data_IF_590797307423
#
_entry.id   IF_590797307423
#
_cell.length_a   1.000
_cell.length_b   1.000
_cell.length_c   1.000
_cell.angle_alpha   90.00
_cell.angle_beta   90.00
_cell.angle_gamma   90.00
#
_symmetry.space_group_name_H-M   'P 1'
#
loop_
_entity.id
_entity.type
_entity.pdbx_description
1 polymer ?
#
# COMPACT_ATOMS: atom_id res chain seq x y z
N UNK A 1 5.25 -4.97 2.39
CA UNK A 1 4.65 -3.57 1.63
C UNK A 1 4.11 -4.53 0.65
N UNK A 2 4.20 -6.03 0.43
CA UNK A 2 3.07 -6.86 -0.67
C UNK A 2 1.93 -7.22 -0.29
N UNK A 3 1.69 -7.04 1.24
CA UNK A 3 0.41 -7.47 2.27
C UNK A 3 -0.31 -8.58 1.91
N UNK A 4 1.11 -9.85 1.75
CA UNK A 4 0.77 -11.46 1.43
C UNK A 4 1.09 -12.08 3.00
N UNK A 5 0.96 -11.71 4.06
CA UNK A 5 1.37 -12.09 5.72
C UNK A 5 0.22 -12.37 6.02
N UNK A 6 -1.11 -12.37 5.57
CA UNK A 6 -2.54 -12.82 6.00
C UNK A 6 -3.04 -11.47 6.36
N UNK A 7 -4.46 -11.57 7.42
CA UNK A 7 -5.27 -10.79 7.80
C UNK A 7 -5.81 -10.68 9.45
N UNK A 8 -6.13 -10.20 10.04
CA UNK A 8 -6.53 -10.26 11.76
C UNK A 8 -7.16 -11.90 11.96
N UNK A 9 -8.44 -12.45 10.86
CA UNK A 9 -8.68 -13.91 11.45
C UNK A 9 -7.78 -14.80 10.70
N UNK A 10 -6.75 -14.73 10.04
CA UNK A 10 -5.97 -15.75 9.69
C UNK A 10 -4.28 -16.04 10.71
N UNK A 11 -4.05 -14.71 11.28
CA UNK A 11 -3.00 -14.96 12.06
C UNK A 11 -2.88 -15.44 13.17
N UNK A 12 -2.23 -15.74 14.25
CA UNK A 12 -1.72 -16.33 15.38
C UNK A 12 -1.54 -15.11 15.65
N UNK A 13 -1.26 -14.64 16.51
CA UNK A 13 -0.88 -12.93 17.68
C UNK A 13 0.00 -13.59 19.03
N UNK A 14 1.39 -13.32 18.83
CA UNK A 14 1.84 -12.95 19.91
C UNK A 14 1.88 -12.14 20.84
N UNK A 15 0.92 -12.24 22.14
CA UNK A 15 0.37 -11.19 23.08
C UNK A 15 1.37 -10.83 23.33
N UNK A 16 2.98 -10.61 23.95
CA UNK A 16 3.71 -9.81 24.43
C UNK A 16 4.27 -8.93 23.08
N UNK A 17 4.22 -9.61 22.26
CA UNK A 17 4.74 -8.40 21.15
C UNK A 17 3.13 -7.38 20.74
N UNK A 18 1.98 -7.58 20.77
CA UNK A 18 0.78 -6.89 20.24
C UNK A 18 1.42 -5.45 21.67
N UNK A 19 1.20 -6.27 22.95
CA UNK A 19 1.41 -4.77 23.97
C UNK A 19 2.35 -4.22 24.11
N UNK A 20 3.58 -4.89 23.57
CA UNK A 20 4.60 -3.70 22.90
C UNK A 20 4.36 -2.76 22.57
N UNK A 21 3.90 -3.11 21.54
CA UNK A 21 3.01 -1.74 20.31
C UNK A 21 1.78 -1.02 20.56
N UNK A 22 1.14 -1.64 21.89
CA UNK A 22 0.04 -0.79 22.12
C UNK A 22 -0.94 -1.19 21.75
N UNK A 23 -1.40 -2.70 20.80
CA UNK A 23 -2.33 -2.84 20.43
C UNK A 23 -2.71 -2.46 19.55
N UNK A 24 -4.19 -2.40 18.69
CA UNK A 24 -4.89 -2.58 17.57
C UNK A 24 -4.95 -0.36 17.92
N UNK A 25 -4.52 0.35 16.68
CA UNK A 25 -5.01 1.53 16.53
C UNK A 25 -6.78 1.63 16.14
N UNK A 26 -7.60 2.23 16.97
CA UNK A 26 -8.94 2.16 17.23
C UNK A 26 -8.86 3.51 16.08
N UNK A 27 -8.25 4.30 15.93
CA UNK A 27 -8.68 5.76 14.71
C UNK A 27 -8.48 4.99 13.28
N UNK A 28 -7.39 3.98 13.09
CA UNK A 28 -7.35 3.54 11.56
C UNK A 28 -8.79 2.87 11.05
N UNK A 29 -9.51 3.28 10.46
CA UNK A 29 -10.56 2.70 10.09
C UNK A 29 -10.48 1.55 9.13
N UNK A 30 -9.51 1.11 8.56
CA UNK A 30 -8.87 -0.31 7.41
C UNK A 30 -7.49 -0.25 7.08
N UNK A 31 -7.19 -1.33 6.83
CA UNK A 31 -5.78 -1.97 7.44
C UNK A 31 -5.34 -1.71 8.23
N UNK A 32 -6.15 -1.98 9.62
CA UNK A 32 -5.29 -1.94 11.20
C UNK A 32 -4.60 -3.43 11.20
N UNK A 33 -4.46 -4.58 10.28
CA UNK A 33 -3.29 -5.77 10.49
C UNK A 33 -1.78 -4.85 10.30
N UNK A 34 -2.26 -4.41 9.25
CA UNK A 34 -0.91 -3.94 8.54
C UNK A 34 -0.22 -2.74 9.08
N UNK A 35 -0.95 -2.20 9.94
CA UNK A 35 -0.57 -1.27 10.74
C UNK A 35 -0.05 -1.64 11.45
N UNK A 36 -0.88 -2.61 12.58
CA UNK A 36 -0.59 -3.50 14.22
C UNK A 36 1.03 -4.01 13.71
N UNK A 37 1.14 -5.16 12.13
CA UNK A 37 2.36 -5.77 11.57
C UNK A 37 3.31 -4.97 11.43
N UNK A 38 3.35 -3.62 11.22
CA UNK A 38 4.48 -2.77 11.03
C UNK A 38 5.04 -2.17 12.25
N UNK A 39 4.07 -2.17 13.59
CA UNK A 39 4.90 -1.55 14.61
C UNK A 39 5.45 -2.84 15.28
N UNK A 40 4.91 -4.28 15.44
CA UNK A 40 5.62 -4.64 15.55
C UNK A 40 6.96 -5.27 14.81
N UNK A 41 6.85 -5.31 13.72
CA UNK A 41 8.39 -5.23 12.05
C UNK A 41 9.39 -4.12 12.95
N UNK A 42 8.97 -3.29 13.36
CA UNK A 42 10.06 -1.96 14.08
C UNK A 42 10.37 -2.22 15.29
N UNK A 43 9.75 -2.94 15.99
CA UNK A 43 10.23 -3.74 17.29
C UNK A 43 10.56 -5.05 17.41
N UNK A 44 11.19 -5.26 16.27
CA UNK A 44 12.02 -6.42 15.83
C UNK A 44 10.90 -8.13 15.98
N UNK A 45 9.97 -7.71 15.85
CA UNK A 45 8.75 -9.09 15.63
C UNK A 45 9.17 -9.41 14.00
N UNK A 46 9.17 -11.27 14.12
CA UNK A 46 9.26 -11.42 13.07
C UNK A 46 8.03 -12.29 12.92
N UNK A 47 7.82 -12.62 11.47
CA UNK A 47 6.55 -12.92 10.84
C UNK A 47 6.93 -14.08 9.87
N UNK A 48 6.06 -15.66 10.30
CA UNK A 48 5.94 -16.69 9.32
C UNK A 48 4.56 -17.65 9.18
N UNK A 49 4.62 -17.23 7.54
CA UNK A 49 3.75 -17.55 6.54
C UNK A 49 3.65 -19.31 6.98
N UNK A 50 2.22 -19.58 7.20
CA UNK A 50 1.76 -21.44 6.83
C UNK A 50 1.92 -21.20 5.65
N UNK A 51 2.27 -22.31 4.95
CA UNK A 51 1.47 -23.00 3.62
C UNK A 51 0.83 -23.63 3.28
N UNK A 52 -0.35 -23.64 4.07
CA UNK A 52 -1.80 -24.23 3.99
C UNK A 52 -2.97 -22.88 4.68
N UNK A 53 -3.65 -23.25 4.25
CA UNK A 53 -5.58 -22.18 4.13
C UNK A 53 -5.98 -22.88 5.48
N UNK A 54 -5.91 -22.81 7.23
CA UNK A 54 -6.96 -23.03 7.76
C UNK A 54 -7.86 -22.27 7.99
N UNK A 55 -7.98 -20.82 7.31
CA UNK A 55 -9.59 -20.25 7.86
C UNK A 55 -10.27 -19.90 6.74
N UNK A 56 -11.67 -20.08 7.18
CA UNK A 56 -12.84 -19.74 6.20
C UNK A 56 -13.25 -18.29 6.98
N UNK A 57 -13.23 -17.37 5.30
CA UNK A 57 -14.40 -16.24 5.69
C UNK A 57 -15.27 -16.34 5.05
N UNK A 58 -16.73 -15.87 5.79
CA UNK A 58 -17.47 -16.02 5.45
C UNK A 58 -18.23 -14.40 5.42
N UNK A 59 -18.27 -14.26 4.35
CA UNK A 59 -18.69 -12.80 3.00
C UNK A 59 -19.71 -12.40 3.31
N UNK A 60 -20.22 -11.48 4.07
CA UNK A 60 -21.58 -11.15 4.16
C UNK A 60 -21.85 -9.78 2.65
N UNK A 61 -23.66 -10.18 2.61
CA UNK A 61 -23.93 -8.64 1.48
C UNK A 61 -23.78 -7.52 2.05
N UNK A 62 -23.80 -7.55 3.43
CA UNK A 62 -23.84 -5.77 4.13
C UNK A 62 -22.69 -5.96 5.25
N UNK A 63 -22.76 -4.85 5.57
CA UNK A 63 -22.20 -4.52 7.07
C UNK A 63 -20.37 -4.77 6.96
N UNK A 64 -19.64 -4.96 6.28
CA UNK A 64 -18.22 -5.38 6.13
C UNK A 64 -17.30 -3.75 6.26
N UNK A 65 -16.35 -3.49 6.88
CA UNK A 65 -15.35 -2.96 6.84
C UNK A 65 -14.85 -2.85 5.31
N UNK A 66 -14.34 -3.45 4.66
CA UNK A 66 -14.29 -3.75 3.10
C UNK A 66 -15.66 -3.04 2.69
N UNK A 67 -16.64 -2.71 2.48
CA UNK A 67 -17.66 -1.82 2.30
C UNK A 67 -18.00 -0.85 2.96
N UNK A 68 -16.95 -0.17 3.83
CA UNK A 68 -17.41 1.22 4.28
C UNK A 68 -16.53 2.10 2.99
N UNK A 69 -16.23 3.55 3.56
CA UNK A 69 -15.61 4.48 2.88
C UNK A 69 -15.06 4.38 1.47
N UNK A 70 -15.04 4.18 0.35
CA UNK A 70 -13.47 3.83 -0.36
C UNK A 70 -12.70 5.20 -0.66
N UNK A 71 -12.69 6.26 -0.11
CA UNK A 71 -11.51 7.12 -0.22
C UNK A 71 -10.81 6.74 0.97
N UNK A 72 -10.89 7.16 2.02
CA UNK A 72 -10.74 6.86 3.08
C UNK A 72 -9.93 5.52 3.18
N UNK A 73 -9.97 4.36 2.88
CA UNK A 73 -10.14 3.32 2.94
C UNK A 73 -8.56 3.57 2.14
N UNK A 74 -8.77 3.86 0.59
CA UNK A 74 -7.46 4.01 0.07
C UNK A 74 -6.24 4.84 0.58
N UNK A 75 -6.94 5.82 1.15
CA UNK A 75 -6.01 6.81 1.97
C UNK A 75 -5.40 6.25 3.05
N UNK A 76 -6.05 5.23 4.08
CA UNK A 76 -5.25 4.64 5.09
C UNK A 76 -4.22 3.46 4.04
N UNK A 77 -4.79 2.63 3.47
CA UNK A 77 -3.79 1.57 2.95
C UNK A 77 -3.00 2.57 2.37
N UNK A 78 -2.69 3.45 1.65
CA UNK A 78 -1.62 4.10 1.07
C UNK A 78 -0.84 5.12 1.91
N UNK A 79 -0.99 5.36 2.56
CA UNK A 79 -0.08 6.34 3.97
C UNK A 79 0.55 5.57 4.82
N UNK A 80 -0.36 4.50 5.59
CA UNK A 80 0.44 3.15 6.29
C UNK A 80 1.92 2.92 5.34
N UNK A 81 1.78 2.23 3.99
CA UNK A 81 2.82 2.14 3.33
C UNK A 81 3.41 3.14 3.26
N UNK A 82 3.31 4.44 3.30
CA UNK A 82 4.38 5.67 2.81
C UNK A 82 5.05 5.54 4.31
N UNK A 83 4.42 5.56 5.81
CA UNK A 83 4.67 5.40 7.13
C UNK A 83 6.20 4.60 6.39
N UNK A 84 6.10 3.42 6.54
CA UNK A 84 6.71 2.12 7.04
C UNK A 84 7.87 2.41 5.57
N UNK A 85 7.57 2.94 4.29
CA UNK A 85 8.70 3.03 3.49
C UNK A 85 9.48 3.57 3.63
N UNK A 86 9.13 5.66 4.69
CA UNK A 86 10.18 5.93 4.90
C UNK A 86 10.63 5.68 6.23
N UNK A 87 9.87 5.14 7.36
CA UNK A 87 10.80 4.96 8.70
C UNK A 87 11.85 3.80 8.49
N UNK A 88 11.25 2.84 7.45
CA UNK A 88 12.20 1.24 7.79
C UNK A 88 12.37 0.89 6.61
N UNK A 89 12.37 0.96 5.25
CA UNK A 89 12.62 0.36 3.83
C UNK A 89 13.42 1.52 3.34
N UNK A 90 13.59 2.68 3.72
CA UNK A 90 14.52 3.86 2.45
C UNK A 90 16.00 3.61 3.44
N UNK A 91 15.71 2.98 4.58
CA UNK A 91 17.47 3.02 4.97
C UNK A 91 17.47 2.54 4.79
N UNK A 92 17.27 1.14 4.03
CA UNK A 92 17.84 -0.41 4.13
C UNK A 92 19.31 -0.17 3.27
N UNK A 93 19.97 -1.20 3.43
CA UNK A 93 21.27 -1.19 2.81
C UNK A 93 21.17 -2.05 1.47
N UNK A 94 19.74 -2.60 1.31
CA UNK A 94 19.47 -3.56 0.19
C UNK A 94 18.65 -2.99 -0.68
N UNK A 95 19.17 -2.36 -1.74
CA UNK A 95 18.79 -1.34 -3.13
C UNK A 95 17.68 -2.25 -3.70
N UNK A 96 18.06 -3.53 -3.73
CA UNK A 96 16.52 -4.43 -4.66
C UNK A 96 15.91 -4.31 -3.67
N UNK A 97 15.76 -4.49 -2.52
CA UNK A 97 14.42 -3.93 -1.67
C UNK A 97 13.79 -2.91 -1.46
N UNK A 98 14.49 -1.69 -1.57
CA UNK A 98 13.83 -0.05 -1.69
C UNK A 98 13.47 -0.45 -3.10
N UNK A 99 14.45 -0.42 -4.54
CA UNK A 99 13.45 -0.50 -5.81
C UNK A 99 12.04 -0.92 -5.69
N UNK A 100 12.19 -2.16 -5.17
CA UNK A 100 11.04 -2.95 -5.24
C UNK A 100 9.87 -2.43 -4.27
N UNK A 101 10.38 -1.85 -3.29
CA UNK A 101 9.33 -1.27 -2.64
C UNK A 101 8.72 -0.03 -3.23
N UNK A 102 9.59 0.75 -3.47
CA UNK A 102 9.16 1.76 -4.55
C UNK A 102 8.02 1.73 -5.69
N UNK A 103 8.08 0.40 -6.29
CA UNK A 103 7.07 -0.23 -7.30
C UNK A 103 5.84 -0.21 -6.43
N UNK A 104 6.32 -1.09 -5.01
CA UNK A 104 4.83 -1.09 -4.52
C UNK A 104 4.07 -0.26 -3.95
N UNK A 105 4.98 0.87 -3.45
CA UNK A 105 4.71 1.83 -3.00
C UNK A 105 3.81 3.23 -4.18
N UNK A 106 4.54 3.07 -5.61
CA UNK A 106 3.72 3.83 -6.16
C UNK A 106 2.42 3.17 -6.89
N UNK A 107 2.30 1.56 -7.15
CA UNK A 107 1.00 1.33 -7.20
C UNK A 107 -0.14 1.68 -6.44
N UNK A 108 0.08 1.51 -4.85
CA UNK A 108 -0.38 1.72 -4.20
C UNK A 108 -1.06 3.58 -4.08
N UNK A 109 0.02 4.48 -5.09
CA UNK A 109 -0.57 6.21 -5.07
C UNK A 109 -1.25 5.75 -6.69
N UNK A 110 -1.13 4.92 -7.17
CA UNK A 110 -1.49 5.15 -8.15
C UNK A 110 -3.27 4.36 -8.20
N UNK A 111 -3.44 3.35 -6.81
CA UNK A 111 -4.73 3.53 -6.65
C UNK A 111 -5.36 4.33 -6.13
N UNK A 112 -4.73 5.38 -5.13
CA UNK A 112 -5.48 6.33 -4.38
C UNK A 112 -5.69 7.56 -5.50
N UNK A 113 -5.25 7.34 -6.34
CA UNK A 113 -5.41 8.65 -7.76
C UNK A 113 -7.16 9.16 -7.70
N UNK A 114 -7.56 6.96 -7.95
CA UNK A 114 -8.95 7.32 -8.34
C UNK A 114 -10.02 8.07 -7.70
N UNK A 115 -9.45 7.73 -6.39
CA UNK A 115 -10.80 8.64 -5.40
C UNK A 115 -10.08 9.45 -4.56
N UNK A 116 -8.57 9.81 -4.65
CA UNK A 116 -7.77 11.01 -4.11
C UNK A 116 -7.22 11.53 -4.77
N UNK A 117 -7.06 12.40 -5.58
CA UNK A 117 -5.73 12.55 -7.08
C UNK A 117 -5.32 13.51 -5.81
N UNK A 118 -5.35 14.57 -5.14
CA UNK A 118 -4.42 15.35 -4.63
C UNK A 118 -3.48 15.14 -3.47
N UNK A 119 -3.93 14.35 -2.69
CA UNK A 119 -2.78 13.13 -1.90
C UNK A 119 -2.34 11.96 -2.75
N UNK A 120 -3.01 11.94 -3.76
CA UNK A 120 -2.11 11.14 -4.36
C UNK A 120 -0.83 11.76 -5.04
N UNK A 121 -1.13 12.50 -5.77
CA UNK A 121 0.77 13.46 -6.42
C UNK A 121 1.46 14.39 -5.32
N UNK A 122 0.30 14.38 -4.33
CA UNK A 122 1.74 15.02 -2.87
C UNK A 122 2.48 13.69 -2.35
N UNK A 123 1.37 13.07 -2.25
CA UNK A 123 2.15 11.60 -2.06
C UNK A 123 3.61 11.02 -3.06
N UNK A 124 3.21 11.29 -4.17
CA UNK A 124 4.12 10.70 -5.16
C UNK A 124 5.08 11.61 -5.40
N UNK A 125 5.25 13.16 -4.93
CA UNK A 125 6.13 14.30 -5.51
C UNK A 125 7.04 14.32 -4.11
N UNK A 126 6.07 14.00 -2.38
CA UNK A 126 6.79 13.55 -2.06
C UNK A 126 7.88 12.64 -1.39
N UNK A 127 7.64 11.29 -1.57
CA UNK A 127 8.29 10.29 -1.43
C UNK A 127 9.06 9.09 -2.48
N UNK A 128 8.68 9.76 -4.24
CA UNK A 128 9.15 8.87 -5.13
C UNK A 128 10.04 9.46 -5.64
N UNK A 129 9.68 10.91 -6.11
CA UNK A 129 10.21 12.02 -6.84
C UNK A 129 11.40 12.44 -6.33
N UNK A 130 11.73 12.48 -5.13
CA UNK A 130 13.01 12.53 -3.93
C UNK A 130 13.73 11.45 -4.35
N UNK A 131 13.63 10.27 -4.99
CA UNK A 131 14.07 9.27 -4.90
C UNK A 131 14.93 8.74 -6.31
N UNK A 132 14.76 9.59 -7.71
CA UNK A 132 15.10 9.40 -8.65
C UNK A 132 13.96 7.70 -9.46
N UNK A 133 12.94 8.01 -8.74
CA UNK A 133 12.13 6.68 -9.19
C UNK A 133 11.84 6.49 -10.36
N UNK A 134 11.96 5.08 -10.92
CA UNK A 134 11.33 4.96 -12.29
C UNK A 134 10.27 3.74 -12.22
N UNK A 135 9.51 4.02 -13.11
CA UNK A 135 8.34 2.85 -13.08
C UNK A 135 8.53 2.07 -13.62
N UNK A 136 8.44 0.53 -13.39
CA UNK A 136 8.45 -0.65 -14.29
C UNK A 136 7.31 -0.73 -14.99
N UNK A 137 7.53 -1.57 -16.23
CA UNK A 137 6.28 -2.20 -16.74
C UNK A 137 5.53 -2.94 -16.28
N UNK A 138 4.09 -3.05 -16.29
CA UNK A 138 3.10 -4.13 -15.68
C UNK A 138 2.33 -4.20 -16.71
N UNK A 139 0.98 -5.08 -16.27
CA UNK A 139 -0.25 -5.46 -16.68
C UNK A 139 -1.33 -3.92 -16.69
N UNK A 140 -0.96 -3.22 -15.81
CA UNK A 140 -1.39 -1.45 -15.88
C UNK A 140 -1.07 -0.49 -16.57
N UNK A 141 0.06 -0.81 -16.96
CA UNK A 141 1.56 0.31 -17.47
C UNK A 141 2.09 -0.08 -19.13
N UNK A 142 0.99 0.30 -20.57
CA UNK A 142 1.77 0.43 -21.27
C UNK A 142 3.15 1.19 -21.73
N UNK A 143 3.87 0.78 -22.38
CA UNK A 143 4.98 1.49 -23.03
C UNK A 143 4.18 3.24 -23.10
N UNK A 144 3.90 2.87 -23.79
CA UNK A 144 2.93 4.64 -24.01
C UNK A 144 3.18 5.57 -23.03
N UNK A 145 2.33 5.02 -21.53
CA UNK A 145 2.25 5.13 -20.09
C UNK A 145 3.87 5.69 -19.10
N UNK A 146 4.55 4.73 -19.57
CA UNK A 146 6.34 5.15 -19.07
C UNK A 146 6.62 6.64 -19.99
N UNK A 147 6.37 6.20 -20.96
CA UNK A 147 7.34 7.84 -21.68
C UNK A 147 6.53 9.02 -21.45
N UNK A 148 5.01 9.00 -21.26
CA UNK A 148 4.54 10.23 -20.89
C UNK A 148 4.94 10.31 -19.41
N UNK A 149 5.09 9.45 -18.78
CA UNK A 149 5.19 9.80 -16.93
C UNK A 149 6.77 10.52 -16.73
N UNK A 150 7.54 9.65 -17.98
CA UNK A 150 9.21 10.22 -17.96
C UNK A 150 9.27 11.61 -18.44
N UNK A 151 8.27 12.09 -19.47
CA UNK A 151 8.24 13.40 -19.88
C UNK A 151 7.28 14.60 -19.52
N UNK A 152 6.33 14.24 -18.67
CA UNK A 152 5.38 15.08 -18.51
C UNK A 152 5.04 14.72 -16.58
N UNK A 153 5.53 13.85 -15.94
CA UNK A 153 5.30 13.18 -14.90
C UNK A 153 3.76 12.51 -14.67
N UNK A 154 4.38 12.08 -13.21
CA UNK A 154 3.46 11.63 -12.76
C UNK A 154 1.82 12.12 -12.58
N UNK A 155 1.68 12.99 -12.54
CA UNK A 155 0.39 14.10 -12.42
C UNK A 155 -0.13 13.97 -14.58
N UNK A 156 0.50 14.08 -14.96
CA UNK A 156 0.07 14.07 -16.41
C UNK A 156 -0.17 12.70 -16.97
N UNK A 157 0.45 11.59 -16.70
CA UNK A 157 0.27 10.26 -17.17
C UNK A 157 -0.81 9.59 -16.57
N UNK A 158 -0.88 10.19 -14.92
CA UNK A 158 -2.07 9.48 -14.49
C UNK A 158 -3.59 10.06 -14.92
N UNK A 159 -3.74 11.34 -15.13
CA UNK A 159 -4.67 12.30 -15.90
C UNK A 159 -5.09 11.35 -17.12
N UNK A 160 -4.25 11.47 -17.84
CA UNK A 160 -4.54 10.42 -19.70
C UNK A 160 -4.97 9.16 -19.07
N UNK A 161 -4.25 8.42 -18.29
CA UNK A 161 -4.67 6.99 -18.04
C UNK A 161 -6.07 7.08 -17.28
N UNK A 162 -6.72 7.82 -16.41
CA UNK A 162 -8.05 8.11 -15.72
C UNK A 162 -9.46 7.83 -16.86
N UNK A 163 -9.01 9.61 -18.08
CA UNK A 163 -9.74 9.32 -18.77
C UNK A 163 -9.72 8.51 -20.00
N UNK A 164 -8.96 6.67 -19.85
CA UNK A 164 -8.82 6.23 -20.66
C UNK A 164 -10.08 4.67 -20.44
N UNK A 165 -9.93 4.57 -18.54
CA UNK A 165 -10.14 3.71 -18.20
C UNK A 165 -11.66 4.36 -17.42
N UNK A 166 -11.97 5.56 -17.55
CA UNK A 166 -13.43 5.86 -17.65
C UNK A 166 -14.19 5.69 -18.51
N UNK A 167 -13.88 5.67 -19.79
CA UNK A 167 -14.09 5.26 -21.42
C UNK A 167 -14.64 3.51 -21.58
N UNK A 168 -14.59 3.06 -20.47
CA UNK A 168 -14.30 1.53 -20.81
C UNK A 168 -15.26 0.65 -19.81
N UNK A 169 -16.00 2.04 -18.79
CA UNK A 169 -17.16 1.23 -17.62
C UNK A 169 -18.36 1.82 -18.19
#
# INVERSE_FOLDING_TARGET
MKGDLGNTCANLWDTKAIKRVGGWNEEITSSQEYDLMMRMYKEGASFQKLNTFKTVIRQREVGQISQGNPERRWENYTNIRVDFFNSTIANSNDRFIINESMQLLFRAIQLLFYSNSALAIKLHDEHLSTLNFKPKTSTLKSQLYLIVYLILGFRVAENIRNLTIRKRI
#
